data_IF_916618658761
#
_entry.id   IF_916618658761
#
_cell.length_a   1.000
_cell.length_b   1.000
_cell.length_c   1.000
_cell.angle_alpha   90.00
_cell.angle_beta   90.00
_cell.angle_gamma   90.00
#
_symmetry.space_group_name_H-M   'P 1'
#
loop_
_entity.id
_entity.type
_entity.pdbx_description
1 polymer ?
#
# COMPACT_ATOMS: atom_id res chain seq x y z
N UNK A 1 8.76 -10.95 -8.90
CA UNK A 1 9.01 -11.79 -7.70
C UNK A 1 10.64 -12.13 -8.01
N UNK A 2 11.29 -11.89 -8.71
CA UNK A 2 12.74 -11.89 -9.08
C UNK A 2 13.60 -10.71 -7.76
N UNK A 3 12.90 -9.93 -7.94
CA UNK A 3 13.34 -8.70 -6.96
C UNK A 3 13.29 -9.30 -4.92
N UNK A 4 12.03 -10.04 -5.29
CA UNK A 4 12.16 -10.54 -3.71
C UNK A 4 12.74 -11.73 -3.63
N UNK A 5 13.47 -12.81 -4.46
CA UNK A 5 14.79 -13.53 -4.47
C UNK A 5 15.64 -13.09 -3.89
N UNK A 6 16.17 -11.68 -4.40
CA UNK A 6 17.13 -11.30 -4.00
C UNK A 6 17.42 -10.03 -2.94
N UNK A 7 16.59 -10.24 -1.73
CA UNK A 7 16.60 -9.35 -0.66
C UNK A 7 17.44 -9.83 -0.33
N UNK A 8 18.24 -9.18 0.86
CA UNK A 8 19.13 -9.54 1.39
C UNK A 8 18.56 -9.84 2.90
N UNK A 9 17.47 -9.79 3.07
CA UNK A 9 16.67 -10.28 4.27
C UNK A 9 16.67 -12.01 4.41
N UNK A 10 16.70 -12.67 5.24
CA UNK A 10 16.86 -14.25 5.36
C UNK A 10 15.83 -14.60 4.65
N UNK A 11 16.15 -15.37 3.81
CA UNK A 11 14.33 -16.32 2.83
C UNK A 11 13.87 -16.86 3.57
N UNK A 12 14.49 -17.54 4.09
CA UNK A 12 13.39 -18.32 5.03
C UNK A 12 12.47 -17.87 6.17
N UNK A 13 12.65 -16.28 6.14
CA UNK A 13 11.74 -15.66 6.84
C UNK A 13 10.16 -14.85 5.95
N UNK A 14 10.64 -14.87 4.85
CA UNK A 14 9.38 -14.49 3.74
C UNK A 14 9.06 -15.52 3.01
N UNK A 15 7.14 -15.36 3.26
CA UNK A 15 6.79 -16.25 2.37
C UNK A 15 5.99 -15.51 1.78
N UNK A 16 6.05 -15.52 0.68
CA UNK A 16 5.04 -15.37 -0.60
C UNK A 16 3.89 -15.53 -1.45
N UNK A 17 2.64 -14.70 -1.09
CA UNK A 17 1.94 -15.47 -1.62
C UNK A 17 1.15 -14.42 -2.91
N UNK A 18 0.35 -15.24 -3.79
CA UNK A 18 0.20 -14.22 -5.09
C UNK A 18 -1.41 -14.66 -4.99
N UNK A 19 -1.79 -13.67 -5.42
CA UNK A 19 -3.28 -13.91 -5.88
C UNK A 19 -3.49 -13.48 -7.16
N UNK A 20 -4.49 -14.33 -7.86
CA UNK A 20 -4.40 -14.10 -9.10
C UNK A 20 -6.29 -13.92 -9.07
N UNK A 21 -6.13 -12.86 -9.67
CA UNK A 21 -7.60 -12.21 -9.69
C UNK A 21 -8.12 -12.09 -10.74
N UNK A 22 -8.82 -12.55 -11.46
CA UNK A 22 -9.75 -12.84 -12.36
C UNK A 22 -8.67 -12.95 -13.75
N UNK A 23 -7.84 -13.33 -13.53
CA UNK A 23 -6.80 -13.56 -14.48
C UNK A 23 -6.80 -15.18 -15.60
N UNK A 24 -6.89 -15.06 -16.92
CA UNK A 24 -7.22 -15.67 -18.06
C UNK A 24 -6.31 -15.87 -18.87
N UNK A 25 -4.85 -15.58 -18.39
CA UNK A 25 -3.39 -16.04 -18.88
C UNK A 25 -2.69 -16.51 -17.95
N UNK A 26 -1.50 -16.96 -18.15
CA UNK A 26 -0.34 -18.24 -17.73
C UNK A 26 -0.04 -17.25 -15.76
N UNK A 27 -0.38 -16.15 -15.89
CA UNK A 27 0.22 -15.46 -14.47
C UNK A 27 0.73 -16.40 -13.61
N UNK A 28 -0.99 -17.05 -13.01
CA UNK A 28 -0.67 -18.15 -11.80
C UNK A 28 0.30 -19.12 -11.82
N UNK A 29 0.57 -19.69 -13.53
CA UNK A 29 1.32 -21.08 -13.56
C UNK A 29 3.00 -20.60 -13.11
N UNK A 30 3.36 -19.01 -14.02
CA UNK A 30 4.52 -18.41 -13.50
C UNK A 30 4.46 -18.12 -12.46
N UNK A 31 3.62 -17.78 -11.57
CA UNK A 31 4.39 -17.09 -10.00
C UNK A 31 4.26 -18.46 -8.94
N UNK A 32 3.57 -19.78 -10.02
CA UNK A 32 4.17 -20.94 -8.88
C UNK A 32 5.02 -21.68 -9.51
N UNK A 33 5.36 -21.58 -10.17
CA UNK A 33 7.09 -21.78 -10.75
C UNK A 33 7.90 -20.98 -10.39
N UNK A 34 7.52 -19.74 -9.64
CA UNK A 34 9.30 -19.10 -9.06
C UNK A 34 8.67 -19.12 -7.67
N UNK A 35 7.95 -19.91 -7.12
CA UNK A 35 7.97 -20.66 -5.68
C UNK A 35 6.84 -20.09 -4.87
N UNK A 36 5.89 -19.09 -5.27
CA UNK A 36 4.66 -18.76 -4.42
C UNK A 36 3.77 -19.13 -4.33
N UNK A 37 3.11 -19.03 -3.18
CA UNK A 37 1.98 -19.58 -2.57
C UNK A 37 0.93 -19.23 -3.80
N UNK A 38 0.10 -19.89 -4.22
CA UNK A 38 -1.08 -18.97 -5.00
C UNK A 38 -2.52 -19.30 -5.13
N UNK A 39 -2.87 -18.55 -4.70
CA UNK A 39 -4.53 -18.25 -4.74
C UNK A 39 -5.56 -17.64 -6.37
N UNK A 40 -5.94 -18.21 -6.84
CA UNK A 40 -7.06 -18.07 -8.04
C UNK A 40 -8.08 -17.77 -7.22
N UNK A 41 -8.39 -16.38 -7.81
CA UNK A 41 -9.80 -16.14 -7.52
C UNK A 41 -10.34 -15.47 -8.66
N UNK A 42 -11.70 -15.96 -8.95
CA UNK A 42 -12.49 -15.86 -10.21
C UNK A 42 -14.00 -15.06 -9.79
N UNK A 43 -14.00 -13.71 -9.15
CA UNK A 43 -15.53 -13.32 -9.23
C UNK A 43 -15.40 -12.11 -10.04
N UNK A 44 -16.54 -11.70 -10.85
CA UNK A 44 -16.77 -10.61 -11.67
C UNK A 44 -17.99 -9.87 -11.01
N UNK A 45 -18.26 -10.08 -9.88
CA UNK A 45 -19.23 -9.13 -8.79
C UNK A 45 -18.35 -8.31 -7.86
N UNK A 46 -17.70 -8.74 -7.38
CA UNK A 46 -16.76 -8.17 -6.07
C UNK A 46 -15.41 -7.64 -7.32
N UNK A 47 -15.20 -6.56 -8.03
CA UNK A 47 -14.17 -6.67 -8.55
C UNK A 47 -13.15 -5.29 -8.14
N UNK A 48 -11.85 -5.47 -7.69
CA UNK A 48 -10.84 -4.59 -7.17
C UNK A 48 -10.02 -5.25 -6.61
N UNK A 49 -8.86 -4.38 -6.12
CA UNK A 49 -7.85 -4.69 -5.57
C UNK A 49 -8.22 -5.01 -3.77
N UNK A 50 -9.14 -4.22 -3.29
CA UNK A 50 -9.36 -4.62 -1.84
C UNK A 50 -10.14 -5.58 -1.58
N UNK A 51 -11.09 -6.30 -2.73
CA UNK A 51 -11.57 -8.02 -2.57
C UNK A 51 -10.65 -8.80 -3.08
N UNK A 52 -9.57 -8.63 -3.74
CA UNK A 52 -8.78 -9.57 -3.73
C UNK A 52 -7.95 -9.52 -2.74
N UNK A 53 -7.39 -8.25 -2.07
CA UNK A 53 -6.61 -8.67 -0.57
C UNK A 53 -7.56 -9.51 0.49
N UNK A 54 -8.92 -8.93 0.87
CA UNK A 54 -9.31 -9.48 1.84
C UNK A 54 -9.45 -10.81 1.04
N UNK A 55 -9.89 -11.64 -0.01
CA UNK A 55 -9.89 -12.78 -0.34
C UNK A 55 -8.62 -13.59 0.21
N UNK A 56 -7.69 -12.74 -0.52
CA UNK A 56 -6.18 -13.57 -0.02
C UNK A 56 -5.63 -13.50 1.86
N UNK A 57 -5.92 -12.45 2.15
CA UNK A 57 -6.35 -12.69 3.64
C UNK A 57 -7.03 -13.63 4.69
N UNK A 58 -7.90 -13.67 4.03
CA UNK A 58 -8.88 -15.06 4.37
C UNK A 58 -8.50 -16.30 4.29
N UNK A 59 -7.80 -16.48 2.95
CA UNK A 59 -7.20 -17.74 2.72
C UNK A 59 -5.82 -18.25 3.47
N UNK A 60 -4.76 -17.27 3.59
CA UNK A 60 -3.72 -17.12 4.72
C UNK A 60 -3.99 -17.38 5.68
N UNK A 61 -5.44 -16.84 6.75
CA UNK A 61 -5.25 -17.40 7.98
C UNK A 61 -6.08 -18.22 8.08
N UNK A 62 -7.11 -19.34 6.89
CA UNK A 62 -7.98 -20.55 6.98
C UNK A 62 -6.51 -21.24 6.61
N UNK A 63 -5.13 -21.27 6.03
CA UNK A 63 -4.46 -22.29 5.84
C UNK A 63 -3.12 -22.61 6.19
N UNK A 64 -2.88 -21.51 7.08
CA UNK A 64 -1.56 -20.84 8.05
C UNK A 64 -1.68 -20.62 9.51
N UNK A 65 -2.86 -19.82 9.32
CA UNK A 65 -3.41 -19.00 10.67
C UNK A 65 -2.55 -18.14 11.20
N UNK A 66 -2.01 -17.85 12.00
CA UNK A 66 -1.53 -16.04 13.00
C UNK A 66 -0.16 -16.75 12.80
N UNK A 67 0.42 -16.99 11.89
CA UNK A 67 1.71 -17.29 12.49
C UNK A 67 2.87 -16.23 11.77
N UNK A 68 2.33 -15.65 10.79
CA UNK A 68 3.26 -13.99 10.30
C UNK A 68 3.10 -12.59 11.18
N UNK A 69 4.05 -12.04 11.49
CA UNK A 69 4.45 -11.32 11.97
C UNK A 69 4.01 -9.91 11.75
N UNK A 70 4.20 -10.28 10.07
CA UNK A 70 3.60 -8.80 9.44
C UNK A 70 3.40 -9.12 7.80
N UNK A 71 2.57 -8.30 7.36
CA UNK A 71 2.06 -8.63 6.00
C UNK A 71 2.44 -7.27 5.14
N UNK A 72 3.39 -7.42 4.16
CA UNK A 72 3.96 -6.69 3.20
C UNK A 72 3.28 -7.00 1.67
N UNK A 73 2.47 -5.86 1.18
CA UNK A 73 1.71 -5.14 0.31
C UNK A 73 2.46 -5.02 -1.31
N UNK A 74 2.59 -5.67 -2.04
CA UNK A 74 3.32 -5.13 -3.24
C UNK A 74 2.53 -5.41 -4.30
N UNK A 75 2.16 -4.65 -5.54
CA UNK A 75 1.91 -4.84 -6.60
C UNK A 75 2.88 -5.44 -7.53
N UNK A 76 1.98 -6.48 -8.50
CA UNK A 76 2.87 -7.17 -9.31
C UNK A 76 4.08 -6.44 -10.46
N UNK A 77 3.87 -5.38 -10.48
CA UNK A 77 4.80 -5.06 -11.37
C UNK A 77 6.09 -4.08 -10.94
N UNK A 78 5.54 -3.97 -9.49
CA UNK A 78 6.67 -3.55 -8.86
C UNK A 78 8.50 -4.28 -8.19
N UNK A 79 9.47 -3.72 -8.76
CA UNK A 79 10.51 -4.16 -8.53
C UNK A 79 10.75 -3.04 -7.30
N UNK A 80 11.91 -4.41 -6.83
CA UNK A 80 12.42 -3.79 -4.73
C UNK A 80 13.74 -3.44 -5.33
N UNK A 81 14.47 -2.55 -4.34
CA UNK A 81 15.59 -2.39 -3.85
C UNK A 81 15.93 -3.78 -3.11
N UNK A 82 17.46 -4.68 -3.38
CA UNK A 82 18.40 -5.21 -2.65
C UNK A 82 17.50 -5.31 -1.02
N UNK A 83 17.75 -4.19 -0.83
CA UNK A 83 17.78 -3.58 0.90
C UNK A 83 16.32 -3.39 1.06
N UNK A 84 15.34 -3.41 0.37
CA UNK A 84 14.15 -3.20 0.43
C UNK A 84 13.30 -3.90 2.27
N UNK A 85 13.42 -5.09 2.03
CA UNK A 85 12.48 -6.05 3.24
C UNK A 85 13.31 -5.64 4.36
N UNK A 86 14.61 -5.35 4.57
CA UNK A 86 15.48 -5.25 5.63
C UNK A 86 15.05 -3.71 5.93
N UNK A 87 14.70 -2.70 5.45
CA UNK A 87 14.78 -1.18 5.86
C UNK A 87 13.32 -1.62 6.71
N UNK A 88 12.78 -1.84 5.21
CA UNK A 88 11.02 -1.98 6.26
C UNK A 88 11.24 -2.64 7.40
N UNK A 89 11.72 -3.87 7.40
CA UNK A 89 11.85 -4.16 9.14
C UNK A 89 12.37 -3.68 10.22
N UNK A 90 13.50 -2.57 9.94
CA UNK A 90 14.17 -1.91 10.74
C UNK A 90 13.35 -0.60 10.98
N UNK A 91 12.22 0.04 10.45
CA UNK A 91 11.31 0.62 10.73
C UNK A 91 9.98 0.10 11.51
N UNK A 92 9.95 -1.11 11.29
CA UNK A 92 8.94 -1.78 11.68
C UNK A 92 9.35 -2.22 12.96
N UNK A 93 10.79 -2.85 13.51
CA UNK A 93 11.21 -2.81 14.18
C UNK A 93 11.41 -1.86 15.99
N UNK A 94 11.24 -0.52 14.83
CA UNK A 94 11.16 0.42 15.79
C UNK A 94 9.90 0.76 16.68
N UNK A 95 9.02 -0.55 15.88
CA UNK A 95 7.54 0.25 17.00
C UNK A 95 6.69 0.81 16.11
N UNK A 96 6.80 0.53 14.94
CA UNK A 96 5.72 1.01 13.94
C UNK A 96 4.52 -0.13 13.59
N UNK A 97 3.38 -0.38 13.75
CA UNK A 97 2.63 -1.22 13.66
C UNK A 97 2.25 -0.98 12.12
N UNK A 98 2.43 0.04 11.25
CA UNK A 98 2.62 0.18 9.84
C UNK A 98 3.36 0.95 9.26
N UNK A 99 4.13 0.70 8.12
CA UNK A 99 5.12 1.15 7.54
C UNK A 99 4.89 1.29 6.19
N UNK A 100 5.23 2.34 5.70
CA UNK A 100 5.24 2.94 4.13
C UNK A 100 6.42 3.14 3.77
N UNK A 101 6.73 2.74 2.52
CA UNK A 101 8.12 2.40 1.73
C UNK A 101 8.37 3.85 1.09
N UNK A 102 9.61 4.20 0.32
CA UNK A 102 10.11 5.03 -0.85
C UNK A 102 9.23 4.45 -2.18
N UNK A 103 8.67 5.51 -2.44
CA UNK A 103 8.23 4.76 -3.93
C UNK A 103 8.96 5.74 -4.86
N UNK A 104 9.37 4.48 -6.22
CA UNK A 104 10.37 5.64 -7.10
C UNK A 104 9.32 5.03 -7.98
N UNK A 105 10.67 5.44 -9.57
CA UNK A 105 9.50 5.07 -10.99
C UNK A 105 10.53 3.85 -11.59
N UNK A 106 10.40 3.20 -12.48
CA UNK A 106 11.27 2.57 -13.22
C UNK A 106 11.42 3.23 -14.46
N UNK A 107 9.97 3.73 -14.86
CA UNK A 107 10.17 4.91 -16.64
C UNK A 107 10.17 6.12 -16.51
N UNK A 108 10.37 6.62 -15.38
CA UNK A 108 10.65 8.27 -15.39
C UNK A 108 10.93 8.53 -16.61
N UNK A 109 12.16 8.26 -17.59
CA UNK A 109 12.45 9.08 -18.61
C UNK A 109 11.85 8.28 -20.27
N UNK A 110 10.86 7.19 -20.33
CA UNK A 110 9.86 7.92 -20.87
C UNK A 110 9.37 8.66 -21.77
N UNK A 111 8.68 9.66 -20.96
CA UNK A 111 8.36 10.44 -21.01
C UNK A 111 7.74 12.12 -20.39
N UNK A 112 6.88 13.09 -20.56
CA UNK A 112 6.88 13.99 -19.43
C UNK A 112 5.76 13.46 -18.89
N UNK A 113 4.84 12.45 -19.12
CA UNK A 113 3.91 11.80 -18.12
C UNK A 113 4.35 11.23 -17.39
N UNK A 114 5.11 9.98 -17.13
CA UNK A 114 5.95 9.22 -16.72
C UNK A 114 6.51 9.62 -15.41
N UNK A 115 7.13 11.03 -16.32
CA UNK A 115 8.59 12.07 -15.83
C UNK A 115 7.79 12.71 -14.68
N UNK A 116 6.31 13.19 -14.92
CA UNK A 116 5.60 14.20 -13.89
C UNK A 116 5.22 13.01 -12.55
N UNK A 117 4.80 11.69 -12.84
CA UNK A 117 4.21 10.84 -12.14
C UNK A 117 5.71 10.69 -11.36
N UNK A 118 6.74 10.65 -12.08
CA UNK A 118 8.29 10.45 -10.73
C UNK A 118 8.44 11.23 -9.79
N UNK A 119 8.09 12.66 -10.78
CA UNK A 119 7.88 13.93 -9.85
C UNK A 119 7.71 13.96 -8.57
N UNK A 120 5.61 13.37 -8.67
CA UNK A 120 4.77 13.67 -7.75
C UNK A 120 5.40 12.37 -6.67
N UNK A 121 5.58 11.05 -7.31
CA UNK A 121 5.84 10.01 -5.82
C UNK A 121 7.23 10.81 -5.68
N UNK A 122 8.45 11.21 -5.96
CA UNK A 122 9.47 11.66 -5.05
C UNK A 122 8.81 13.08 -3.84
N UNK A 123 8.04 13.54 -4.84
CA UNK A 123 7.62 14.61 -3.50
C UNK A 123 6.86 14.00 -2.48
N UNK A 124 6.29 13.17 -2.77
CA UNK A 124 5.27 11.86 -1.45
C UNK A 124 6.07 11.24 -0.88
N UNK A 125 7.06 11.40 -1.12
CA UNK A 125 7.97 10.23 -0.28
C UNK A 125 9.26 11.29 0.31
N UNK A 126 10.01 11.58 -0.43
CA UNK A 126 11.09 12.71 0.35
C UNK A 126 11.49 14.05 0.94
N UNK A 127 9.82 14.62 0.74
CA UNK A 127 9.53 15.50 0.95
C UNK A 127 7.80 15.54 1.75
N UNK A 128 7.65 14.92 1.63
CA UNK A 128 5.79 15.12 2.60
C UNK A 128 5.96 13.79 3.62
N UNK A 129 6.40 12.44 3.25
CA UNK A 129 6.51 11.16 4.00
C UNK A 129 7.79 11.14 4.87
N UNK A 130 8.38 12.10 4.65
CA UNK A 130 10.04 12.60 5.79
C UNK A 130 9.48 13.70 6.36
N UNK A 131 9.13 14.38 6.07
CA UNK A 131 8.78 15.40 6.90
C UNK A 131 7.71 14.83 8.16
N UNK A 132 6.43 14.54 7.88
CA UNK A 132 5.90 13.45 8.95
C UNK A 132 6.40 12.96 9.55
N UNK A 133 7.16 12.42 9.12
CA UNK A 133 8.32 11.10 10.19
C UNK A 133 8.96 11.60 11.27
N UNK A 134 9.33 13.39 10.75
CA UNK A 134 10.52 13.59 11.23
C UNK A 134 9.23 14.66 12.54
N UNK A 135 8.11 15.05 12.08
CA UNK A 135 6.87 16.07 12.70
C UNK A 135 6.63 14.44 13.97
N UNK A 136 7.01 13.44 13.75
CA UNK A 136 5.90 12.35 14.59
C UNK A 136 4.37 12.35 14.36
N UNK A 137 4.24 12.82 12.68
CA UNK A 137 3.05 12.62 12.27
C UNK A 137 2.51 11.37 11.09
N UNK A 138 1.63 10.83 11.15
CA UNK A 138 0.99 9.74 10.73
C UNK A 138 1.53 9.91 8.90
N UNK A 139 2.31 8.86 8.12
CA UNK A 139 2.24 9.25 6.79
C UNK A 139 1.02 8.57 6.11
N UNK A 140 0.85 8.31 4.56
CA UNK A 140 -0.21 7.33 4.28
C UNK A 140 0.49 6.44 3.80
N UNK A 141 -0.33 5.04 3.23
CA UNK A 141 -0.11 4.29 2.43
C UNK A 141 -0.53 4.55 1.25
N UNK A 142 0.26 4.27 0.16
CA UNK A 142 0.23 4.69 -1.33
C UNK A 142 -0.15 3.38 -2.36
N UNK A 143 -1.20 2.54 -2.05
CA UNK A 143 -1.60 1.70 -2.50
C UNK A 143 -0.45 0.58 -3.13
N UNK A 144 0.62 0.23 -2.38
CA UNK A 144 2.15 -0.17 -3.18
C UNK A 144 3.00 -0.23 -1.92
N UNK A 145 3.48 -0.85 -1.85
CA UNK A 145 4.76 -1.18 -0.96
C UNK A 145 5.04 -0.98 1.08
N UNK A 146 3.91 -1.38 1.53
CA UNK A 146 4.06 -0.91 2.46
C UNK A 146 2.85 -2.40 3.77
N UNK A 147 3.88 -2.44 4.81
CA UNK A 147 3.89 -2.96 5.97
C UNK A 147 2.44 -3.35 6.92
N UNK A 148 2.28 -3.70 7.18
CA UNK A 148 0.81 -4.11 8.33
C UNK A 148 1.53 -4.55 9.22
N UNK A 149 1.46 -4.94 10.81
CA UNK A 149 1.87 -6.07 11.64
C UNK A 149 0.51 -7.13 11.45
N UNK A 150 0.54 -8.45 12.33
CA UNK A 150 -0.53 -9.07 12.55
C UNK A 150 -1.42 -8.38 13.93
N UNK A 151 -0.70 -7.53 14.30
CA UNK A 151 -1.89 -7.13 15.55
C UNK A 151 -2.84 -5.75 14.99
N UNK A 152 -2.40 -5.31 13.83
CA UNK A 152 -3.44 -4.73 12.89
C UNK A 152 -4.47 -5.39 11.71
N UNK A 153 -3.87 -6.55 11.95
CA UNK A 153 -4.74 -7.77 10.49
C UNK A 153 -5.85 -7.98 11.55
N UNK A 154 -5.53 -8.60 12.74
CA UNK A 154 -6.04 -9.30 13.93
C UNK A 154 -6.96 -7.68 13.95
N UNK A 155 -7.04 -6.74 14.41
CA UNK A 155 -7.36 -5.40 15.08
C UNK A 155 -8.45 -5.31 14.03
N UNK A 156 -8.23 -5.34 12.15
CA UNK A 156 -9.58 -4.83 11.31
C UNK A 156 -10.00 -6.20 10.76
N UNK A 157 -9.87 -7.41 11.22
CA UNK A 157 -9.95 -8.33 11.16
C UNK A 157 -10.12 -9.50 9.16
N UNK A 158 -8.83 -9.05 8.96
CA UNK A 158 -8.41 -9.18 7.68
C UNK A 158 -8.17 -8.07 6.57
N UNK A 159 -9.10 -8.06 5.77
CA UNK A 159 -9.17 -6.60 4.87
C UNK A 159 -10.35 -5.93 4.03
N UNK A 160 -11.16 -5.53 5.27
CA UNK A 160 -12.15 -4.72 5.14
C UNK A 160 -11.99 -3.96 4.09
N UNK A 161 -11.45 -3.35 3.32
CA UNK A 161 -11.39 -2.04 2.65
C UNK A 161 -11.35 -2.09 0.96
N UNK A 162 -12.60 -1.84 0.66
CA UNK A 162 -13.04 -2.40 -0.51
C UNK A 162 -13.19 -0.90 -1.40
N UNK A 163 -13.20 0.08 -1.02
CA UNK A 163 -13.35 1.53 -2.10
C UNK A 163 -12.14 1.59 -3.11
N UNK A 164 -12.35 2.44 -4.11
CA UNK A 164 -11.47 2.34 -5.28
C UNK A 164 -10.22 3.13 -4.89
N UNK A 165 -9.80 3.04 -3.78
CA UNK A 165 -8.36 3.88 -3.28
C UNK A 165 -8.36 2.96 -1.70
N UNK A 166 -8.43 2.12 -1.56
CA UNK A 166 -8.41 0.82 -0.47
C UNK A 166 -7.51 1.35 0.01
N UNK A 167 -6.31 1.70 -0.14
CA UNK A 167 -5.23 2.34 0.48
C UNK A 167 -4.96 3.41 1.43
N UNK A 168 -5.83 4.32 1.05
CA UNK A 168 -6.35 5.15 1.51
C UNK A 168 -7.53 5.26 2.71
N UNK A 169 -8.54 4.65 1.80
CA UNK A 169 -9.35 4.49 3.03
C UNK A 169 -8.66 3.33 4.18
N UNK A 170 -7.92 2.58 4.51
CA UNK A 170 -6.82 1.86 5.65
C UNK A 170 -6.04 3.07 6.15
N UNK A 171 -5.41 3.85 5.42
CA UNK A 171 -4.77 4.78 5.90
C UNK A 171 -5.72 5.25 6.83
N UNK A 172 -6.72 6.22 5.94
CA UNK A 172 -7.59 7.16 7.15
C UNK A 172 -8.35 6.39 8.62
N UNK A 173 -8.56 5.53 8.24
CA UNK A 173 -9.53 4.49 9.12
C UNK A 173 -8.45 4.58 10.56
N UNK A 174 -6.90 4.13 10.35
CA UNK A 174 -5.95 4.15 10.87
C UNK A 174 -5.62 5.11 12.05
N UNK A 175 -5.47 6.53 10.95
CA UNK A 175 -5.25 7.59 11.81
C UNK A 175 -6.30 7.99 12.90
N UNK A 176 -7.50 7.48 12.18
CA UNK A 176 -8.48 8.15 13.24
C UNK A 176 -8.94 7.10 13.89
N UNK A 177 -8.38 6.19 13.89
CA UNK A 177 -8.10 4.98 15.75
C UNK A 177 -6.48 5.46 16.27
N UNK A 178 -6.07 6.37 15.65
CA UNK A 178 -4.87 7.01 16.62
C UNK A 178 -3.67 5.78 16.41
N UNK A 179 -3.67 4.81 15.33
CA UNK A 179 -2.77 4.46 14.81
C UNK A 179 -1.15 5.40 14.15
N UNK A 180 -0.08 5.61 14.33
CA UNK A 180 0.81 6.05 13.35
C UNK A 180 1.32 5.34 12.26
N UNK A 181 1.20 5.75 10.99
CA UNK A 181 2.06 4.96 9.71
C UNK A 181 3.39 5.96 9.53
N UNK A 182 4.11 4.70 10.22
CA UNK A 182 5.67 4.90 9.96
C UNK A 182 6.36 5.40 8.39
N UNK A 183 7.43 5.70 8.38
CA UNK A 183 8.12 5.67 6.57
C UNK A 183 9.41 5.10 6.60
N UNK A 184 9.88 4.26 6.02
CA UNK A 184 11.18 3.91 5.67
C UNK A 184 11.76 4.36 4.19
N UNK A 185 12.47 5.49 4.94
CA UNK A 185 13.27 6.22 4.18
C UNK A 185 13.79 5.50 2.74
N UNK A 186 14.98 4.82 3.22
CA UNK A 186 15.43 3.75 2.73
C UNK A 186 14.81 2.71 1.78
N UNK A 187 13.76 2.35 2.06
CA UNK A 187 13.26 0.74 1.90
C UNK A 187 12.42 1.51 0.25
N UNK A 188 13.41 1.16 -0.95
CA UNK A 188 13.05 1.74 -2.21
C UNK A 188 12.46 0.71 -3.07
N UNK A 189 11.03 1.15 -3.67
CA UNK A 189 10.46 0.41 -4.48
C UNK A 189 10.26 1.11 -5.97
N UNK A 190 10.55 0.50 -7.23
CA UNK A 190 10.13 1.12 -8.20
C UNK A 190 8.94 0.62 -9.25
N UNK A 191 8.39 1.09 -8.95
CA UNK A 191 6.81 1.36 -9.84
C UNK A 191 6.85 1.77 -11.13
N UNK A 192 5.82 1.51 -12.31
CA UNK A 192 5.44 1.29 -13.08
C UNK A 192 4.67 2.22 -13.59
N UNK A 193 4.62 3.46 -14.21
CA UNK A 193 3.91 5.20 -14.42
C UNK A 193 3.42 4.76 -16.18
N UNK A 194 2.17 5.40 -16.16
CA UNK A 194 1.41 5.38 -17.08
C UNK A 194 2.12 6.50 -17.58
N UNK A 195 2.25 6.07 -19.24
CA UNK A 195 3.16 6.64 -20.48
C UNK A 195 2.00 7.33 -21.49
N UNK A 196 0.73 7.26 -21.06
CA UNK A 196 -0.01 8.13 -22.18
C UNK A 196 -1.11 8.66 -21.48
N UNK A 197 -1.63 10.35 -22.07
CA UNK A 197 -2.39 10.79 -21.47
C UNK A 197 -3.83 10.15 -20.86
N UNK A 198 -4.37 9.28 -21.74
CA UNK A 198 -5.68 8.69 -21.09
C UNK A 198 -5.75 7.59 -20.25
N UNK A 199 -4.58 7.01 -20.03
CA UNK A 199 -4.23 6.48 -19.14
C UNK A 199 -4.08 6.91 -17.70
N UNK A 200 -3.38 8.16 -17.64
CA UNK A 200 -2.96 9.19 -16.57
C UNK A 200 -4.52 9.74 -16.77
N UNK A 201 -5.19 10.18 -17.56
CA UNK A 201 -6.40 10.78 -17.13
C UNK A 201 -7.49 10.09 -16.14
N UNK A 202 -7.70 8.49 -16.85
CA UNK A 202 -8.51 7.46 -16.01
C UNK A 202 -7.69 7.08 -14.53
N UNK A 203 -6.53 7.16 -14.28
CA UNK A 203 -5.92 6.82 -13.28
C UNK A 203 -6.31 7.92 -12.16
N UNK A 204 -6.47 9.16 -12.54
CA UNK A 204 -6.59 10.27 -11.60
C UNK A 204 -7.64 10.70 -11.50
N UNK A 205 -8.93 10.36 -12.35
CA UNK A 205 -10.46 10.24 -11.96
C UNK A 205 -10.90 8.95 -11.13
N UNK A 206 -9.74 8.19 -10.98
CA UNK A 206 -10.33 7.04 -9.92
C UNK A 206 -9.79 7.76 -8.93
N UNK A 207 -8.64 8.05 -8.84
CA UNK A 207 -7.85 8.36 -7.52
C UNK A 207 -9.06 9.44 -6.99
N UNK A 208 -9.17 10.40 -7.57
CA UNK A 208 -9.90 11.40 -7.78
C UNK A 208 -11.61 10.66 -6.47
N UNK A 209 -11.77 10.22 -7.80
CA UNK A 209 -14.03 9.00 -6.98
C UNK A 209 -13.16 8.61 -5.72
N UNK A 210 -11.96 8.04 -5.35
CA UNK A 210 -11.42 7.23 -4.49
C UNK A 210 -11.63 8.34 -3.10
N UNK A 211 -10.74 9.33 -3.25
CA UNK A 211 -10.83 10.31 -2.16
C UNK A 211 -12.32 10.75 -1.63
N UNK A 212 -13.21 11.35 -2.68
CA UNK A 212 -14.44 11.56 -2.44
C UNK A 212 -15.32 10.08 -1.48
N UNK A 213 -15.00 9.58 -2.09
CA UNK A 213 -15.41 8.33 -1.16
C UNK A 213 -15.06 7.98 0.32
N UNK A 214 -13.47 8.12 0.51
CA UNK A 214 -13.06 7.79 1.53
C UNK A 214 -13.55 9.51 2.57
N UNK A 215 -13.30 10.86 2.06
CA UNK A 215 -13.77 11.78 2.67
C UNK A 215 -15.38 11.89 3.18
N UNK A 216 -16.21 10.94 2.13
CA UNK A 216 -17.83 10.75 2.51
C UNK A 216 -17.82 9.85 3.74
N UNK A 217 -16.82 8.82 3.83
CA UNK A 217 -17.35 7.68 5.09
C UNK A 217 -16.60 8.13 5.77
N UNK A 218 -15.03 8.88 5.68
CA UNK A 218 -14.43 9.17 7.28
C UNK A 218 -14.20 10.08 7.33
N UNK A 219 -14.92 11.18 6.88
CA UNK A 219 -14.49 13.36 7.03
C UNK A 219 -15.07 13.34 8.39
N UNK A 220 -16.33 12.64 8.78
CA UNK A 220 -16.71 12.98 10.31
C UNK A 220 -15.67 12.74 11.61
N UNK A 221 -14.97 11.46 11.28
CA UNK A 221 -13.94 10.74 12.38
C UNK A 221 -13.13 11.64 12.03
N UNK A 222 -12.28 11.74 10.76
CA UNK A 222 -11.24 12.89 10.80
C UNK A 222 -11.07 14.22 11.80
N UNK A 223 -12.91 15.08 11.33
CA UNK A 223 -13.17 16.21 12.32
C UNK A 223 -13.08 16.38 13.33
N UNK A 224 -13.70 15.19 13.99
CA UNK A 224 -13.52 14.82 15.09
C UNK A 224 -12.26 14.55 15.87
N UNK A 225 -11.20 14.18 15.15
CA UNK A 225 -10.05 14.15 15.55
C UNK A 225 -9.12 15.08 15.48
N UNK A 226 -9.37 16.27 14.65
CA UNK A 226 -9.42 17.28 14.85
C UNK A 226 -9.09 18.19 15.96
N UNK A 227 -10.84 17.66 16.37
CA UNK A 227 -10.85 18.49 17.61
C UNK A 227 -10.58 18.39 18.55
N UNK A 228 -9.81 16.82 18.86
CA UNK A 228 -9.45 16.41 20.07
C UNK A 228 -7.77 16.76 20.19
N UNK A 229 -7.25 17.47 18.85
CA UNK A 229 -5.70 18.18 18.84
C UNK A 229 -4.97 16.98 18.11
N UNK A 230 -5.75 15.74 17.50
CA UNK A 230 -4.90 15.03 16.68
C UNK A 230 -4.61 15.79 15.54
N UNK A 231 -3.22 15.79 15.22
CA UNK A 231 -2.12 16.61 14.14
C UNK A 231 -2.51 15.74 13.02
N UNK A 232 -2.45 14.23 12.76
CA UNK A 232 -2.26 13.65 11.99
C UNK A 232 -4.07 13.39 11.22
N UNK A 233 -5.02 13.55 11.65
CA UNK A 233 -6.39 13.83 11.40
C UNK A 233 -6.57 14.98 10.49
N UNK A 234 -5.73 15.84 10.96
CA UNK A 234 -5.91 17.47 10.43
C UNK A 234 -5.17 17.50 8.86
N UNK A 235 -3.71 16.70 9.15
CA UNK A 235 -2.89 16.72 7.84
C UNK A 235 -3.67 15.47 6.76
N UNK A 236 -4.42 14.66 7.39
CA UNK A 236 -5.20 13.65 6.79
C UNK A 236 -6.09 14.35 5.80
N UNK A 237 -6.96 15.29 6.79
CA UNK A 237 -7.98 15.87 6.05
C UNK A 237 -7.85 16.63 4.98
N UNK A 238 -6.40 17.46 5.29
CA UNK A 238 -6.14 18.32 3.88
C UNK A 238 -5.94 17.51 3.03
N UNK A 239 -5.60 16.28 2.89
CA UNK A 239 -4.81 15.36 1.94
C UNK A 239 -5.90 15.12 0.85
N UNK A 240 -6.90 14.92 1.33
CA UNK A 240 -8.04 13.43 1.11
C UNK A 240 -9.31 14.34 0.89
N UNK A 241 -8.81 16.15 1.31
CA UNK A 241 -11.02 16.78 1.39
C UNK A 241 -10.44 17.04 -0.52
N UNK A 242 -11.68 17.20 -0.79
CA UNK A 242 -11.74 17.58 -2.38
C UNK A 242 -11.81 19.13 -2.17
N UNK A 243 -11.39 19.32 -3.59
CA UNK A 243 -10.40 20.93 -3.25
C UNK A 243 -11.96 21.72 -3.63
N UNK A 244 -12.80 22.59 -3.33
CA UNK A 244 -13.49 23.40 -3.28
C UNK A 244 -13.53 24.11 -4.68
#
# INVERSE_FOLDING_TARGET
>A
LDSIKKQTYPAELITVFVIADNCTDNTAEIARERGAVIYERQNRELVGKGYALDSLMSSIESDFGDVFDGYLIIDADNVLDPHFIDEMNNTFSDGFDIVTSYRNSKNYGDNWISAGYALWYLRESRYLSHARSILGSSCAVSGTGFLFSRRIKNKIGGWPYHQLTEDIEFSVDQIIDGETIGFAPDAELYDEQPVSFRQSWHQRLRWSRGYYQAFGKYGKGLLKGVFRGNFSCYDMSMAIMPAA
#
